data_IF_727833764762
#
_entry.id   IF_727833764762
#
_cell.length_a   1.000
_cell.length_b   1.000
_cell.length_c   1.000
_cell.angle_alpha   90.00
_cell.angle_beta   90.00
_cell.angle_gamma   90.00
#
_symmetry.space_group_name_H-M   'P 1'
#
loop_
_entity.id
_entity.type
_entity.pdbx_description
1 polymer ?
#
# COMPACT_ATOMS: atom_id res chain seq x y z
N UNK A 1 7.73 4.22 -37.60
CA UNK A 1 9.17 4.30 -37.06
C UNK A 1 7.80 5.02 -35.53
N UNK A 2 7.02 4.40 -35.20
CA UNK A 2 6.92 4.03 -33.87
C UNK A 2 6.45 4.06 -32.73
N UNK A 3 5.31 4.28 -32.43
CA UNK A 3 4.22 3.91 -31.85
C UNK A 3 4.54 5.35 -30.37
N UNK A 4 3.39 6.14 -30.78
CA UNK A 4 2.72 6.76 -29.40
C UNK A 4 2.00 6.06 -28.47
N UNK A 5 2.29 5.28 -27.74
CA UNK A 5 1.82 4.11 -27.38
C UNK A 5 1.22 4.63 -25.63
N UNK A 6 0.25 5.66 -25.67
CA UNK A 6 -0.89 5.11 -24.48
C UNK A 6 -0.26 4.93 -23.27
N UNK A 7 0.53 5.80 -22.05
CA UNK A 7 0.10 5.70 -21.11
C UNK A 7 -1.16 5.98 -20.61
N UNK A 8 -2.21 4.63 -20.76
CA UNK A 8 -3.31 4.68 -20.35
C UNK A 8 -3.46 4.81 -18.50
N UNK A 9 -3.62 6.45 -18.22
CA UNK A 9 -3.83 6.59 -17.26
C UNK A 9 -5.06 5.93 -16.29
N UNK A 10 -4.78 4.79 -16.12
CA UNK A 10 -5.79 4.09 -14.81
C UNK A 10 -5.64 5.27 -13.84
N UNK A 11 -6.56 5.48 -13.42
CA UNK A 11 -6.52 6.74 -12.06
C UNK A 11 -5.93 5.77 -11.14
N UNK A 12 -5.04 6.00 -10.64
CA UNK A 12 -4.69 5.05 -9.18
C UNK A 12 -5.60 4.98 -8.00
N UNK A 13 -5.81 4.21 -7.86
CA UNK A 13 -6.29 3.83 -6.66
C UNK A 13 -7.04 4.80 -5.39
N UNK A 14 -7.65 5.66 -5.10
CA UNK A 14 -8.16 6.57 -4.23
C UNK A 14 -7.79 5.95 -2.99
N UNK A 15 -6.90 7.23 -1.82
CA UNK A 15 -5.80 6.70 -1.03
C UNK A 15 -6.66 7.48 -0.27
N UNK A 16 -6.92 7.48 1.40
CA UNK A 16 -8.10 8.31 2.27
C UNK A 16 -6.46 8.61 3.75
N UNK A 17 -7.13 9.20 4.56
CA UNK A 17 -6.48 9.68 5.41
C UNK A 17 -5.77 10.97 5.26
N UNK A 18 -5.52 11.33 5.92
CA UNK A 18 -3.99 12.79 6.05
C UNK A 18 -2.80 12.36 5.08
N UNK A 19 -3.15 12.31 3.84
CA UNK A 19 -1.67 12.11 2.55
C UNK A 19 -1.19 13.29 2.14
N UNK A 20 -0.29 13.33 2.04
CA UNK A 20 0.18 15.00 1.78
C UNK A 20 0.73 14.73 0.24
N UNK A 21 0.97 13.95 -0.94
CA UNK A 21 1.58 13.91 -1.97
C UNK A 21 0.74 12.71 -2.61
N UNK A 22 0.65 12.63 -3.92
CA UNK A 22 0.59 11.58 -4.65
C UNK A 22 1.32 10.35 -4.70
N UNK A 23 2.57 10.28 -3.95
CA UNK A 23 2.96 8.81 -3.86
C UNK A 23 2.62 8.30 -2.34
N UNK A 24 1.60 8.74 -1.72
CA UNK A 24 0.72 8.16 -0.48
C UNK A 24 1.08 8.61 0.88
N UNK A 25 2.40 9.17 0.71
CA UNK A 25 2.61 9.42 2.16
C UNK A 25 1.93 10.22 2.63
N UNK A 26 1.93 10.34 4.09
CA UNK A 26 1.22 10.97 4.98
C UNK A 26 1.61 11.64 6.05
N UNK A 27 0.93 12.15 6.77
CA UNK A 27 1.32 13.49 8.10
C UNK A 27 2.47 12.51 9.24
N UNK A 28 2.00 11.14 9.12
CA UNK A 28 2.74 10.28 10.46
C UNK A 28 4.22 9.90 9.86
N UNK A 29 3.78 9.68 8.11
CA UNK A 29 5.05 9.01 7.70
C UNK A 29 5.49 9.24 6.90
N UNK A 30 6.35 9.81 6.19
CA UNK A 30 6.61 10.66 5.04
C UNK A 30 8.17 10.63 4.65
N UNK A 31 8.44 9.90 4.70
CA UNK A 31 10.04 9.22 4.22
C UNK A 31 10.29 9.10 2.73
N UNK A 32 10.91 9.26 1.86
CA UNK A 32 11.29 9.03 0.52
C UNK A 32 10.51 7.98 0.53
N UNK A 33 10.87 6.75 1.14
CA UNK A 33 10.61 5.45 1.13
C UNK A 33 9.20 5.10 1.60
N UNK A 34 8.50 5.90 2.15
CA UNK A 34 6.94 5.83 2.93
C UNK A 34 5.94 6.11 2.02
N UNK A 35 5.97 5.18 0.37
CA UNK A 35 5.43 5.28 -0.55
C UNK A 35 4.56 4.46 -0.59
N UNK A 36 4.22 3.89 0.43
CA UNK A 36 3.21 2.43 0.07
C UNK A 36 1.15 2.70 0.82
N UNK A 37 0.64 2.72 -0.07
CA UNK A 37 -0.84 2.53 0.91
C UNK A 37 -1.13 0.71 0.92
N UNK A 38 -1.64 0.69 2.23
CA UNK A 38 -2.52 -0.35 2.33
C UNK A 38 -4.16 -0.51 1.92
N UNK A 39 -4.50 -1.91 1.45
CA UNK A 39 -6.24 -1.81 1.33
C UNK A 39 -6.17 -2.72 2.51
N UNK A 40 -7.13 -2.09 3.81
CA UNK A 40 -7.38 -2.93 4.96
C UNK A 40 -8.60 -3.67 4.43
N UNK A 41 -8.37 -5.01 5.26
CA UNK A 41 -9.58 -6.13 5.08
C UNK A 41 -10.59 -5.47 5.68
N UNK A 42 -11.07 -4.92 6.51
CA UNK A 42 -12.18 -4.30 7.32
C UNK A 42 -13.32 -3.50 6.19
N UNK A 43 -12.65 -3.12 5.46
CA UNK A 43 -13.22 -2.22 4.48
C UNK A 43 -13.09 -1.58 3.28
N UNK A 44 -12.05 -2.76 3.04
CA UNK A 44 -11.27 -2.68 1.25
C UNK A 44 -11.01 -1.24 0.62
N UNK A 45 -10.43 -0.23 1.76
CA UNK A 45 -9.93 0.61 1.60
C UNK A 45 -8.91 1.35 1.35
N UNK A 46 -8.03 1.92 0.75
CA UNK A 46 -6.53 1.89 0.97
C UNK A 46 -6.19 3.14 1.79
N UNK A 47 -5.59 3.09 2.74
CA UNK A 47 -4.38 4.26 3.99
C UNK A 47 -3.27 3.91 4.16
N UNK A 48 -2.62 5.36 4.25
CA UNK A 48 -1.04 5.30 4.03
C UNK A 48 -0.35 4.54 5.37
N UNK A 49 -1.44 4.37 6.00
CA UNK A 49 -0.69 3.74 7.35
C UNK A 49 -2.28 3.38 8.39
N UNK A 50 -1.93 2.49 9.53
CA UNK A 50 -3.13 2.29 10.23
C UNK A 50 -3.28 3.40 11.21
N UNK A 51 -2.55 4.56 11.51
CA UNK A 51 -2.99 5.32 12.13
C UNK A 51 -4.01 6.74 11.22
N UNK A 52 -3.74 6.58 10.01
CA UNK A 52 -4.33 7.70 9.08
C UNK A 52 -5.77 6.65 8.91
N UNK A 53 -5.98 5.29 9.21
CA UNK A 53 -7.44 4.46 8.89
C UNK A 53 -7.61 4.93 10.55
N UNK A 54 -6.98 4.16 11.78
CA UNK A 54 -7.80 4.52 12.74
C UNK A 54 -8.23 6.15 13.16
N UNK A 55 -7.71 7.00 12.80
CA UNK A 55 -8.07 8.40 12.52
C UNK A 55 -9.22 8.91 12.03
N UNK A 56 -9.88 7.94 10.77
CA UNK A 56 -10.53 8.33 9.72
C UNK A 56 -11.66 7.21 9.56
N UNK A 57 -11.35 6.06 9.47
CA UNK A 57 -12.49 5.25 9.15
C UNK A 57 -13.35 5.07 9.93
N UNK A 58 -13.75 5.14 11.29
CA UNK A 58 -14.74 5.43 12.49
C UNK A 58 -14.78 3.81 12.67
N UNK A 59 -13.94 3.00 12.43
CA UNK A 59 -14.05 1.74 12.73
C UNK A 59 -12.25 0.96 12.94
N UNK A 60 -12.72 -0.24 13.90
CA UNK A 60 -11.30 -0.75 14.60
C UNK A 60 -10.58 -1.28 12.85
N UNK A 61 -9.46 -1.99 12.69
CA UNK A 61 -8.41 -2.01 11.65
C UNK A 61 -8.61 -3.81 11.64
N UNK A 62 -8.80 -4.64 10.63
CA UNK A 62 -8.90 -5.87 10.83
C UNK A 62 -7.34 -6.40 9.72
N UNK A 63 -7.02 -7.60 10.01
CA UNK A 63 -5.63 -8.15 9.27
C UNK A 63 -6.41 -9.10 8.29
N UNK A 64 -5.52 -8.76 7.07
CA UNK A 64 -5.40 -10.25 6.16
C UNK A 64 -5.31 -11.50 7.19
N UNK A 65 -5.99 -12.16 6.65
CA UNK A 65 -5.94 -13.52 6.74
C UNK A 65 -5.13 -14.28 5.98
N UNK A 66 -3.92 -15.34 6.97
CA UNK A 66 -2.67 -16.25 6.29
C UNK A 66 -3.44 -16.68 4.93
N UNK A 67 -4.92 -16.83 4.51
CA UNK A 67 -5.39 -17.26 3.23
C UNK A 67 -5.70 -17.04 2.45
N UNK A 68 -5.79 -15.55 2.39
CA UNK A 68 -5.78 -14.35 1.25
C UNK A 68 -4.68 -13.65 1.02
N UNK A 69 -3.29 -14.08 1.25
CA UNK A 69 -2.24 -13.66 0.80
C UNK A 69 -2.35 -13.27 -0.40
N UNK A 70 -2.89 -14.26 -1.31
CA UNK A 70 -2.98 -13.73 -2.83
C UNK A 70 -3.87 -12.40 -3.25
N UNK A 71 -3.87 -11.59 -2.24
CA UNK A 71 -4.95 -10.41 -2.68
C UNK A 71 -3.97 -9.37 -3.36
N UNK A 72 -4.69 -8.38 -3.86
CA UNK A 72 -4.15 -7.34 -4.24
C UNK A 72 -4.32 -6.39 -3.16
N UNK A 73 -3.73 -6.11 -2.36
CA UNK A 73 -3.99 -5.01 -0.86
C UNK A 73 -2.74 -4.01 -0.50
N UNK A 74 -1.85 -3.62 -1.84
CA UNK A 74 -0.71 -3.34 -1.25
C UNK A 74 -0.65 -2.15 -2.67
N UNK A 75 -0.41 -0.72 -2.27
CA UNK A 75 -0.57 0.04 -3.72
C UNK A 75 0.58 0.58 -3.43
N UNK A 76 1.83 0.68 -4.70
CA UNK A 76 2.90 1.42 -4.62
C UNK A 76 2.21 2.91 -5.64
N UNK A 77 2.72 3.94 -4.10
CA UNK A 77 2.59 5.43 -5.18
C UNK A 77 3.52 5.71 -6.08
N UNK A 78 4.80 5.42 -6.03
CA UNK A 78 5.56 5.27 -6.96
C UNK A 78 5.06 4.99 -8.87
N UNK A 79 4.39 4.52 -8.60
CA UNK A 79 3.94 3.82 -9.90
C UNK A 79 2.33 3.17 -10.07
N UNK A 80 1.60 3.69 -8.87
CA UNK A 80 0.01 2.81 -9.20
C UNK A 80 -0.25 1.50 -9.49
N UNK A 81 0.79 0.31 -9.48
CA UNK A 81 1.24 -0.65 -8.95
C UNK A 81 0.16 -1.33 -7.70
N UNK A 82 -0.97 -2.29 -8.00
CA UNK A 82 -1.42 -3.06 -6.63
C UNK A 82 -0.47 -4.49 -6.79
N UNK A 83 0.06 -4.72 -5.62
CA UNK A 83 0.61 -6.05 -5.24
C UNK A 83 -0.11 -6.98 -4.31
N UNK A 84 -0.05 -8.01 -4.68
CA UNK A 84 -0.08 -9.28 -3.64
C UNK A 84 -0.04 -8.75 -2.45
N UNK A 85 -0.57 -9.36 -1.29
CA UNK A 85 0.32 -9.44 0.21
C UNK A 85 1.21 -10.39 0.08
N UNK A 86 1.47 -11.42 -0.50
CA UNK A 86 2.43 -12.40 -0.68
C UNK A 86 3.61 -11.85 -1.20
N UNK A 87 3.92 -10.76 -2.30
CA UNK A 87 4.53 -10.48 -3.56
C UNK A 87 5.12 -9.22 -2.53
N UNK A 88 4.37 -8.67 -1.45
CA UNK A 88 5.10 -7.37 -1.05
C UNK A 88 6.03 -7.81 0.21
N UNK A 89 5.15 -8.78 1.30
CA UNK A 89 6.20 -9.25 2.17
C UNK A 89 6.80 -10.01 1.86
N UNK A 90 7.64 -10.23 0.49
CA UNK A 90 8.86 -11.20 0.32
C UNK A 90 10.26 -10.12 -0.76
N UNK A 91 9.11 -8.62 -1.23
CA UNK A 91 10.40 -8.24 -1.36
C UNK A 91 10.27 -6.60 -1.06
N UNK A 92 11.65 -6.17 -0.91
CA UNK A 92 12.10 -4.87 -0.83
C UNK A 92 12.16 -3.84 -1.35
N UNK A 93 11.07 -4.08 -2.77
CA UNK A 93 10.88 -2.71 -4.03
C UNK A 93 9.84 -3.50 -4.33
N UNK A 94 9.30 -2.08 -5.23
CA UNK A 94 8.28 -2.54 -6.15
C UNK A 94 9.20 -3.16 -7.78
N UNK A 95 8.26 -4.55 -7.78
CA UNK A 95 8.64 -5.49 -8.73
C UNK A 95 8.18 -3.92 -10.07
N UNK A 96 6.92 -3.79 -10.20
CA UNK A 96 7.15 -3.16 -11.39
C UNK A 96 8.27 -2.00 -11.60
N UNK A 97 8.52 -0.98 -11.04
CA UNK A 97 9.40 0.44 -11.03
C UNK A 97 10.41 0.36 -9.86
N UNK A 98 11.16 -0.57 -9.33
CA UNK A 98 12.20 -0.47 -8.57
C UNK A 98 12.18 0.45 -7.47
N UNK A 99 10.77 0.98 -7.06
CA UNK A 99 11.23 2.04 -6.17
C UNK A 99 11.36 1.56 -4.89
N UNK A 100 12.28 1.68 -4.04
CA UNK A 100 12.45 0.89 -2.89
C UNK A 100 11.20 1.54 -1.87
N UNK A 101 10.60 -0.21 -0.96
CA UNK A 101 9.99 0.15 0.16
C UNK A 101 10.74 0.49 1.27
N UNK A 102 9.97 0.75 2.58
CA UNK A 102 9.96 0.82 3.81
C UNK A 102 9.98 -0.25 4.76
N UNK A 103 11.48 -0.47 4.61
CA UNK A 103 11.65 -1.72 5.67
C UNK A 103 11.11 -1.91 7.03
N UNK A 104 11.04 -0.11 7.62
CA UNK A 104 10.20 -0.09 8.95
C UNK A 104 8.63 -0.53 8.82
N UNK A 105 8.24 -0.17 7.97
CA UNK A 105 6.79 -0.54 7.19
C UNK A 105 6.05 -1.88 7.67
N UNK A 106 7.08 -2.98 6.93
CA UNK A 106 7.75 -4.50 7.16
C UNK A 106 7.61 -4.12 8.93
N UNK A 107 7.95 -3.60 9.72
CA UNK A 107 8.05 -4.36 11.19
C UNK A 107 6.25 -3.87 11.23
N UNK A 108 5.64 -3.01 10.99
CA UNK A 108 4.05 -3.26 11.17
C UNK A 108 3.41 -4.10 10.16
N UNK A 109 3.88 -4.85 9.50
CA UNK A 109 3.03 -6.02 8.62
C UNK A 109 2.32 -6.84 9.48
N UNK A 110 2.46 -6.68 10.58
CA UNK A 110 1.48 -7.36 11.55
C UNK A 110 0.47 -6.58 12.43
N UNK A 111 0.36 -5.66 11.83
CA UNK A 111 -0.81 -4.10 12.01
C UNK A 111 -1.44 -4.71 10.77
N UNK A 112 -1.58 -5.15 9.42
CA UNK A 112 -2.31 -5.21 8.40
C UNK A 112 -2.46 -6.48 8.06
N UNK A 113 -1.48 -7.82 7.98
CA UNK A 113 -2.08 -9.69 7.85
C UNK A 113 -1.12 -9.98 8.52
N UNK A 114 -1.71 -10.77 9.19
CA UNK A 114 -1.83 -12.37 10.22
C UNK A 114 -0.47 -12.64 9.86
N UNK A 115 0.51 -12.78 10.75
CA UNK A 115 1.73 -13.54 10.62
C UNK A 115 1.48 -15.43 11.01
N UNK A 116 2.48 -16.34 10.65
CA UNK A 116 2.46 -17.55 11.12
C UNK A 116 3.39 -17.27 12.09
N UNK A 117 3.09 -17.76 13.16
CA UNK A 117 4.09 -17.65 14.34
C UNK A 117 4.58 -19.13 14.74
#
# INVERSE_FOLDING_TARGET
MLESSQRESRASPRVLGPVVDEMTRCVHYRTEVDIVAIRFACCNEYYPCHLCHAETAGHPAEQWPLDQRDQEAVLCGACGTELTIASYVTTNECPTCGSPFNERCRLHTHLYFETAD
#
